data_IF_096160965344
#
_entry.id   IF_096160965344
#
_cell.length_a   1.000
_cell.length_b   1.000
_cell.length_c   1.000
_cell.angle_alpha   90.00
_cell.angle_beta   90.00
_cell.angle_gamma   90.00
#
_symmetry.space_group_name_H-M   'P 1'
#
loop_
_entity.id
_entity.type
_entity.pdbx_description
1 polymer ?
#
# COMPACT_ATOMS: atom_id res chain seq x y z
N UNK A 1 6.12 -16.13 -3.44
CA UNK A 1 4.75 -16.97 -2.41
C UNK A 1 3.87 -15.95 -2.87
N UNK A 2 2.35 -16.85 -3.10
CA UNK A 2 0.86 -16.25 -2.91
C UNK A 2 0.40 -16.74 -1.58
N UNK A 3 0.49 -15.28 -0.76
CA UNK A 3 0.56 -15.90 0.80
C UNK A 3 -0.94 -16.93 1.44
N UNK A 4 -2.31 -15.70 0.86
CA UNK A 4 -3.64 -16.09 0.53
C UNK A 4 -4.32 -16.39 -0.07
N UNK A 5 -5.82 -16.71 0.15
CA UNK A 5 -6.57 -16.97 -1.60
C UNK A 5 -7.92 -16.66 -0.06
N UNK A 6 -8.33 -14.98 -0.57
CA UNK A 6 -8.97 -14.53 -0.26
C UNK A 6 -10.61 -14.94 -0.66
N UNK A 7 -11.47 -15.49 0.53
CA UNK A 7 -12.96 -15.89 0.18
C UNK A 7 -13.63 -14.99 -0.63
N UNK A 8 -14.97 -14.93 -1.02
CA UNK A 8 -15.73 -14.34 -1.39
C UNK A 8 -16.46 -13.86 -0.97
N UNK A 9 -16.97 -14.13 0.57
CA UNK A 9 -17.38 -13.61 1.85
C UNK A 9 -16.14 -12.76 2.60
N UNK A 10 -14.95 -12.68 2.37
CA UNK A 10 -14.31 -11.54 2.63
C UNK A 10 -14.49 -10.15 2.99
N UNK A 11 -13.94 -9.65 4.24
CA UNK A 11 -14.65 -7.48 3.66
C UNK A 11 -13.98 -6.93 2.78
N UNK A 12 -12.51 -7.78 2.12
CA UNK A 12 -11.77 -6.95 1.06
C UNK A 12 -12.45 -7.63 -0.23
N UNK A 13 -12.76 -8.81 -0.68
CA UNK A 13 -13.39 -8.98 -1.72
C UNK A 13 -14.39 -8.49 -1.62
N UNK A 14 -15.70 -7.98 -0.91
CA UNK A 14 -16.67 -7.09 -0.67
C UNK A 14 -16.41 -5.87 -0.64
N UNK A 15 -15.86 -5.03 -0.29
CA UNK A 15 -14.88 -4.05 -0.65
C UNK A 15 -14.62 -3.48 -2.16
N UNK A 16 -14.00 -4.93 -2.95
CA UNK A 16 -13.38 -4.77 -4.64
C UNK A 16 -14.50 -4.60 -5.46
N UNK A 17 -15.64 -5.44 -4.67
CA UNK A 17 -16.98 -5.74 -5.34
C UNK A 17 -17.85 -4.61 -6.22
N UNK A 18 -17.77 -3.73 -4.68
CA UNK A 18 -18.27 -2.67 -4.34
C UNK A 18 -17.88 -1.85 -5.01
N UNK A 19 -16.32 -1.11 -5.23
CA UNK A 19 -15.45 -0.22 -6.37
C UNK A 19 -16.44 -0.99 -7.44
N UNK A 20 -15.64 -2.29 -8.20
CA UNK A 20 -15.67 -2.33 -9.61
C UNK A 20 -17.02 -3.00 -10.18
N UNK A 21 -18.03 -2.96 -9.56
CA UNK A 21 -19.33 -3.68 -9.67
C UNK A 21 -19.90 -2.66 -10.53
N UNK A 22 -20.24 -0.92 -10.11
CA UNK A 22 -21.11 0.20 -11.04
C UNK A 22 -20.10 0.07 -12.20
N UNK A 23 -18.55 0.07 -12.80
CA UNK A 23 -18.24 0.33 -13.75
C UNK A 23 -18.10 -0.43 -14.79
N UNK A 24 -18.49 -2.24 -14.40
CA UNK A 24 -18.89 -3.35 -15.29
C UNK A 24 -20.38 -3.68 -15.15
N UNK A 25 -21.02 -3.80 -16.73
CA UNK A 25 -22.35 -4.20 -17.19
C UNK A 25 -22.70 -5.49 -16.74
N UNK A 26 -23.61 -5.91 -16.30
CA UNK A 26 -24.10 -6.83 -15.45
C UNK A 26 -23.92 -8.36 -16.37
N UNK A 27 -23.94 -7.77 -17.59
CA UNK A 27 -23.43 -9.56 -18.86
C UNK A 27 -22.67 -9.73 -18.99
N UNK A 28 -20.74 -8.83 -18.51
CA UNK A 28 -20.19 -9.38 -18.63
C UNK A 28 -19.47 -9.76 -17.45
N UNK A 29 -19.96 -10.22 -16.71
CA UNK A 29 -19.67 -10.64 -14.73
C UNK A 29 -19.70 -12.16 -15.07
N UNK A 30 -19.08 -12.89 -14.81
CA UNK A 30 -19.03 -14.61 -14.48
C UNK A 30 -19.94 -15.03 -13.74
N UNK A 31 -20.36 -16.15 -14.42
CA UNK A 31 -21.50 -17.20 -13.55
C UNK A 31 -20.49 -17.11 -11.73
N UNK A 32 -19.56 -17.64 -12.32
CA UNK A 32 -18.38 -18.41 -10.75
C UNK A 32 -18.06 -16.92 -10.20
N UNK A 33 -17.41 -17.34 -8.82
CA UNK A 33 -16.36 -16.07 -8.38
C UNK A 33 -15.32 -15.88 -9.02
N UNK A 34 -15.56 -14.08 -9.48
CA UNK A 34 -14.11 -13.40 -9.86
C UNK A 34 -12.90 -13.60 -9.50
N UNK A 35 -11.92 -14.34 -9.84
CA UNK A 35 -10.63 -14.74 -9.12
C UNK A 35 -9.66 -13.16 -9.68
N UNK A 36 -9.14 -12.54 -8.58
CA UNK A 36 -8.53 -11.64 -8.81
C UNK A 36 -6.80 -11.50 -8.44
N UNK A 37 -5.79 -11.67 -8.80
CA UNK A 37 -4.40 -11.29 -8.28
C UNK A 37 -4.25 -9.67 -8.31
N UNK A 38 -3.91 -9.79 -6.50
CA UNK A 38 -2.97 -8.33 -6.08
C UNK A 38 -1.43 -8.60 -5.82
N UNK A 39 -1.33 -7.43 -6.14
CA UNK A 39 0.04 -7.24 -6.13
C UNK A 39 0.21 -5.17 -5.20
N UNK A 40 1.01 -5.42 -4.50
CA UNK A 40 1.34 -3.96 -3.60
C UNK A 40 2.26 -3.19 -4.56
N UNK A 41 1.69 -2.14 -4.71
CA UNK A 41 2.74 -1.03 -5.09
C UNK A 41 3.83 -0.95 -4.35
N UNK A 42 5.62 -0.47 -4.64
CA UNK A 42 6.57 -0.32 -3.89
C UNK A 42 6.58 0.97 -2.88
N UNK A 43 5.47 1.70 -2.67
CA UNK A 43 5.26 2.41 -1.98
C UNK A 43 3.97 2.33 -1.13
N UNK A 44 3.18 0.98 -0.94
CA UNK A 44 2.41 0.76 -0.13
C UNK A 44 1.18 1.33 -0.05
N UNK A 45 0.78 2.35 -1.59
CA UNK A 45 -0.14 3.17 -1.50
C UNK A 45 -1.59 2.94 -2.13
N UNK A 46 -1.00 1.74 -3.22
CA UNK A 46 -2.03 1.13 -4.10
C UNK A 46 -1.95 -0.14 -4.45
N UNK A 47 -2.86 -0.77 -4.88
CA UNK A 47 -2.69 -1.98 -5.57
C UNK A 47 -3.07 -2.14 -6.55
N UNK A 48 -2.36 -2.84 -7.65
CA UNK A 48 -2.44 -3.24 -8.39
C UNK A 48 -3.08 -4.56 -9.01
N UNK A 49 -4.31 -4.65 -9.65
CA UNK A 49 -5.07 -5.84 -9.65
C UNK A 49 -4.80 -6.71 -10.77
N UNK A 50 -5.21 -7.41 -11.11
CA UNK A 50 -4.74 -8.58 -12.25
C UNK A 50 -6.45 -9.38 -12.61
N UNK A 51 -7.88 -9.50 -13.16
CA UNK A 51 -8.68 -10.29 -13.07
C UNK A 51 -8.99 -11.44 -14.30
N UNK A 52 -9.26 -12.32 -14.08
CA UNK A 52 -9.16 -13.91 -14.79
C UNK A 52 -10.54 -13.44 -14.47
N UNK A 53 -10.96 -14.07 -16.26
CA UNK A 53 -12.61 -14.17 -16.46
C UNK A 53 -13.24 -12.97 -16.89
N UNK A 54 -12.90 -11.79 -17.07
CA UNK A 54 -13.49 -10.57 -17.47
C UNK A 54 -12.87 -10.77 -18.89
N UNK A 55 -13.36 -10.01 -19.76
CA UNK A 55 -13.29 -9.92 -21.34
C UNK A 55 -12.12 -8.64 -20.92
N UNK A 56 -10.94 -8.69 -21.73
CA UNK A 56 -9.68 -7.15 -21.67
C UNK A 56 -10.32 -6.01 -21.15
N UNK A 57 -10.78 -5.51 -21.96
CA UNK A 57 -11.40 -4.29 -21.81
C UNK A 57 -12.17 -4.14 -20.08
N UNK A 58 -12.63 -4.80 -19.71
CA UNK A 58 -13.55 -4.87 -18.77
C UNK A 58 -12.42 -5.36 -16.88
N UNK A 59 -11.41 -6.26 -17.51
CA UNK A 59 -10.48 -6.19 -16.61
C UNK A 59 -9.85 -5.08 -16.46
N UNK A 60 -9.31 -4.60 -17.51
CA UNK A 60 -8.44 -3.31 -17.25
C UNK A 60 -9.30 -1.95 -16.83
N UNK A 61 -10.23 -2.26 -17.12
CA UNK A 61 -11.21 -0.95 -16.51
C UNK A 61 -11.30 -1.48 -14.70
N UNK A 62 -11.64 -2.14 -14.55
CA UNK A 62 -12.18 -3.16 -12.87
C UNK A 62 -10.42 -2.78 -11.97
N UNK A 63 -9.30 -2.91 -12.74
CA UNK A 63 -7.66 -2.79 -12.64
C UNK A 63 -7.97 -1.29 -12.25
N UNK A 64 -8.35 -0.19 -13.42
CA UNK A 64 -7.81 0.95 -12.69
C UNK A 64 -8.84 1.39 -11.94
N UNK A 65 -9.75 1.35 -11.65
CA UNK A 65 -11.21 1.38 -10.35
C UNK A 65 -10.11 0.93 -9.53
N UNK A 66 -9.99 -0.37 -9.12
CA UNK A 66 -9.33 -0.61 -7.95
C UNK A 66 -8.31 0.03 -7.70
N UNK A 67 -7.07 0.78 -8.73
CA UNK A 67 -5.95 1.26 -8.43
C UNK A 67 -6.28 2.89 -8.38
N UNK A 68 -7.28 3.17 -8.51
CA UNK A 68 -7.89 4.70 -8.17
C UNK A 68 -8.77 5.22 -6.91
N UNK A 69 -9.09 4.07 -6.19
CA UNK A 69 -9.36 3.62 -4.64
C UNK A 69 -8.09 3.36 -3.88
N UNK A 70 -7.08 3.61 -4.39
CA UNK A 70 -5.62 4.04 -3.69
C UNK A 70 -5.60 3.51 -2.27
N UNK A 71 -5.51 3.68 -1.07
CA UNK A 71 -5.14 3.71 0.27
C UNK A 71 -6.30 2.61 0.77
N UNK A 72 -7.44 3.13 0.65
CA UNK A 72 -8.72 2.81 0.84
C UNK A 72 -8.56 0.81 0.30
N UNK A 73 -8.46 0.31 -0.63
CA UNK A 73 -8.03 -0.81 -0.84
C UNK A 73 -6.53 -1.63 0.09
N UNK A 74 -5.72 -0.68 -0.06
CA UNK A 74 -4.39 -1.37 0.85
C UNK A 74 -4.78 -1.64 2.67
N UNK A 75 -6.00 -0.73 2.79
CA UNK A 75 -6.14 -0.41 4.24
C UNK A 75 -6.99 -2.13 4.81
N UNK A 76 -8.07 -2.28 3.91
CA UNK A 76 -8.50 -3.81 4.06
C UNK A 76 -7.67 -5.14 3.45
N UNK A 77 -6.85 -4.56 2.82
CA UNK A 77 -6.29 -5.42 2.38
C UNK A 77 -5.42 -6.49 3.51
N UNK A 78 -4.84 -7.62 3.18
CA UNK A 78 -3.81 -8.37 4.38
C UNK A 78 -2.29 -8.03 4.08
N UNK A 79 -2.23 -7.18 2.85
CA UNK A 79 -0.73 -6.44 3.59
C UNK A 79 -0.44 -5.16 3.75
N UNK A 80 -1.78 -4.22 4.25
CA UNK A 80 -1.81 -3.33 5.15
C UNK A 80 -0.87 -2.87 6.21
N UNK A 81 -0.80 -3.68 7.11
CA UNK A 81 0.52 -3.62 8.07
C UNK A 81 2.17 -4.05 7.60
N UNK A 82 2.45 -4.49 5.98
CA UNK A 82 3.33 -4.06 5.48
C UNK A 82 3.92 -3.43 5.04
N UNK A 83 2.18 -2.26 4.19
CA UNK A 83 2.40 -0.79 3.45
C UNK A 83 2.58 -0.09 4.94
N UNK A 84 1.86 -0.31 5.47
CA UNK A 84 1.83 0.64 6.77
C UNK A 84 3.46 0.96 7.20
N UNK A 85 4.22 -0.13 7.45
CA UNK A 85 5.83 0.05 7.69
C UNK A 85 6.45 0.93 6.87
N UNK A 86 5.96 0.25 5.64
CA UNK A 86 7.04 1.27 4.51
C UNK A 86 6.46 2.59 4.33
N UNK A 87 5.18 3.16 4.76
CA UNK A 87 5.14 4.23 4.80
C UNK A 87 5.79 4.56 5.79
N UNK A 88 5.73 3.98 7.45
CA UNK A 88 6.33 4.49 8.57
C UNK A 88 8.23 4.67 8.51
N UNK A 89 8.63 4.03 7.41
CA UNK A 89 10.31 4.05 7.38
C UNK A 89 10.79 4.87 6.41
N UNK A 90 9.83 5.18 5.43
CA UNK A 90 10.14 6.38 4.66
C UNK A 90 9.90 7.60 5.27
N UNK A 91 8.75 7.82 6.34
CA UNK A 91 8.32 9.49 7.16
C UNK A 91 9.73 9.65 7.71
N UNK A 92 10.72 8.79 8.01
CA UNK A 92 11.98 7.99 9.05
C UNK A 92 12.79 8.92 8.39
N UNK A 93 13.40 8.07 6.88
CA UNK A 93 13.77 8.56 5.79
C UNK A 93 14.10 10.02 5.53
N UNK A 94 12.85 10.60 5.11
CA UNK A 94 12.65 12.11 4.85
C UNK A 94 12.84 13.00 5.60
N UNK A 95 12.87 12.54 7.16
CA UNK A 95 13.13 13.66 8.33
C UNK A 95 14.23 13.39 8.41
N UNK A 96 15.42 12.49 8.83
CA UNK A 96 16.88 12.55 8.37
C UNK A 96 17.35 13.22 6.86
N UNK A 97 16.71 13.47 6.31
CA UNK A 97 16.81 14.05 4.91
C UNK A 97 16.73 15.48 5.28
N UNK A 98 15.41 15.89 5.31
CA UNK A 98 15.39 17.37 5.70
C UNK A 98 16.65 17.97 6.87
N UNK A 99 16.59 17.27 7.88
CA UNK A 99 17.46 17.10 8.75
C UNK A 99 19.17 17.55 8.10
N UNK A 100 19.56 16.62 7.27
CA UNK A 100 20.96 16.63 6.91
C UNK A 100 21.23 17.99 5.68
N UNK A 101 19.93 18.49 4.96
CA UNK A 101 20.60 19.27 3.78
C UNK A 101 20.64 20.84 4.20
N UNK A 102 20.03 20.85 5.65
CA UNK A 102 20.45 22.07 6.09
C UNK A 102 21.75 22.61 6.62
N UNK A 103 22.24 21.01 7.42
CA UNK A 103 23.22 20.92 7.93
C UNK A 103 24.75 20.63 6.52
N UNK A 104 24.35 20.40 5.49
CA UNK A 104 25.66 20.56 4.69
C UNK A 104 25.38 21.68 4.00
N UNK A 105 24.59 22.84 3.89
CA UNK A 105 24.61 24.11 3.57
C UNK A 105 25.21 24.86 4.91
N UNK A 106 25.75 24.71 6.25
CA UNK A 106 25.54 25.31 7.36
C UNK A 106 27.32 25.10 7.62
N UNK A 107 27.72 24.07 7.28
CA UNK A 107 29.15 23.20 7.58
C UNK A 107 30.38 24.59 7.06
N UNK A 108 30.12 24.86 5.70
CA UNK A 108 31.07 25.21 5.10
C UNK A 108 30.79 27.25 5.68
N UNK A 109 29.69 27.31 6.29
CA UNK A 109 29.25 28.51 6.70
C UNK A 109 30.04 28.86 8.66
N UNK A 110 30.22 27.22 8.89
CA UNK A 110 30.52 27.29 9.85
C UNK A 110 32.61 27.39 10.12
N UNK A 111 32.91 27.08 9.13
CA UNK A 111 34.32 26.74 9.03
C UNK A 111 34.87 27.98 9.54
N UNK A 112 34.55 29.56 9.95
CA UNK A 112 35.57 30.68 10.36
C UNK A 112 34.94 30.92 11.78
N UNK A 113 34.31 29.48 12.45
CA UNK A 113 33.41 30.25 13.64
C UNK A 113 34.23 29.15 14.43
N UNK A 114 35.54 28.82 14.34
CA UNK A 114 36.59 27.99 15.52
C UNK A 114 36.03 26.55 15.54
N UNK A 115 37.17 25.78 16.13
CA UNK A 115 37.48 24.29 16.22
C UNK A 115 36.67 23.72 16.64
N UNK A 116 35.91 24.02 17.64
CA UNK A 116 34.97 22.83 18.70
C UNK A 116 33.79 23.22 17.83
N UNK A 117 33.28 24.61 17.41
CA UNK A 117 31.57 24.30 16.42
C UNK A 117 31.75 23.92 15.41
N UNK A 118 32.90 23.44 14.70
CA UNK A 118 33.46 23.24 13.62
C UNK A 118 33.12 21.07 13.74
N UNK A 119 34.34 20.76 15.03
CA UNK A 119 34.21 19.55 15.11
C UNK A 119 32.24 19.08 15.77
N UNK A 120 32.09 19.75 16.44
CA UNK A 120 30.43 19.56 16.77
C UNK A 120 29.92 19.86 15.76
N UNK A 121 29.70 20.36 14.74
CA UNK A 121 28.76 19.89 13.28
C UNK A 121 29.22 19.04 12.82
N UNK A 122 30.65 18.50 12.56
CA UNK A 122 30.81 17.18 11.94
C UNK A 122 30.53 15.73 12.65
N UNK A 123 30.25 15.72 13.63
CA UNK A 123 29.52 14.75 14.77
C UNK A 123 28.08 14.81 14.43
N UNK A 124 27.48 15.62 14.68
CA UNK A 124 26.16 15.51 14.36
C UNK A 124 25.59 15.17 12.65
N UNK A 125 26.45 16.22 12.04
CA UNK A 125 26.00 15.83 10.69
C UNK A 125 26.61 13.82 10.31
N UNK A 126 27.47 13.39 10.84
CA UNK A 126 28.04 12.04 10.67
C UNK A 126 27.07 11.30 11.49
N UNK A 127 26.60 11.44 12.47
CA UNK A 127 25.54 10.93 13.00
C UNK A 127 24.25 10.94 11.95
N UNK A 128 23.88 12.30 11.39
CA UNK A 128 22.58 12.33 10.72
C UNK A 128 22.67 11.42 9.66
N UNK A 129 24.14 11.53 8.79
CA UNK A 129 24.11 10.53 7.60
C UNK A 129 24.36 9.26 8.16
N UNK A 130 24.71 9.08 8.90
CA UNK A 130 24.16 7.38 9.28
C UNK A 130 22.89 7.01 9.57
N UNK A 131 22.05 7.52 10.40
CA UNK A 131 20.93 7.53 10.41
C UNK A 131 19.78 7.42 9.34
N UNK A 132 20.53 8.62 8.44
CA UNK A 132 19.78 8.47 6.97
C UNK A 132 20.09 7.01 6.03
N UNK A 133 21.38 6.19 6.59
CA UNK A 133 21.68 5.23 5.67
C UNK A 133 20.47 4.19 6.08
N UNK A 134 21.02 4.11 7.96
CA UNK A 134 20.12 3.47 8.06
C UNK A 134 18.83 3.11 8.15
N UNK A 135 18.28 4.19 7.88
CA UNK A 135 16.70 4.23 7.79
C UNK A 135 16.24 4.06 6.04
N UNK A 136 17.19 4.38 5.48
CA UNK A 136 17.02 3.85 3.59
C UNK A 136 17.42 2.63 3.74
N UNK A 137 18.09 1.91 4.68
CA UNK A 137 18.61 0.43 4.42
C UNK A 137 17.20 -0.49 5.12
N UNK A 138 16.27 -0.15 5.99
CA UNK A 138 15.09 -0.39 6.53
C UNK A 138 14.15 -0.21 5.56
N UNK A 139 14.07 0.93 5.08
CA UNK A 139 12.83 1.29 3.49
C UNK A 139 12.98 -0.09 2.73
N UNK A 140 14.95 -0.18 2.34
CA UNK A 140 14.80 -1.04 0.94
C UNK A 140 14.78 -2.46 1.59
N UNK A 141 14.88 -3.06 2.61
CA UNK A 141 14.04 -4.29 3.36
C UNK A 141 12.48 -4.41 3.37
N UNK A 142 12.30 -3.08 3.95
CA UNK A 142 10.66 -3.21 4.14
C UNK A 142 9.90 -3.21 2.44
N UNK A 143 10.28 -2.36 1.44
CA UNK A 143 10.23 -2.79 0.23
C UNK A 143 10.12 -4.12 -0.58
N UNK A 144 11.18 -4.65 0.13
CA UNK A 144 11.29 -5.95 -0.37
C UNK A 144 10.25 -7.26 0.23
N UNK A 145 10.47 -6.98 1.33
CA UNK A 145 8.78 -8.22 2.07
C UNK A 145 7.84 -7.55 1.56
N UNK A 146 7.08 -6.08 1.29
CA UNK A 146 6.06 -5.97 0.91
C UNK A 146 5.80 -6.31 -0.71
N UNK A 147 6.77 -6.55 -1.55
CA UNK A 147 6.63 -7.02 -3.11
C UNK A 147 6.36 -8.90 -2.95
N UNK A 148 6.93 -9.08 -1.93
CA UNK A 148 6.49 -10.51 -1.53
C UNK A 148 5.19 -10.81 -1.07
N UNK A 149 4.44 -9.85 -0.85
CA UNK A 149 2.83 -9.95 -0.06
C UNK A 149 2.04 -9.87 -1.52
N UNK A 150 2.24 -10.70 -2.54
CA UNK A 150 0.96 -10.99 -3.61
C UNK A 150 -0.08 -12.28 -3.23
N UNK A 151 -1.36 -11.35 -3.61
CA UNK A 151 -2.59 -12.33 -2.83
C UNK A 151 -3.63 -12.72 -3.88
N UNK A 152 -4.36 -13.44 -4.03
CA UNK A 152 -5.23 -13.62 -4.74
C UNK A 152 -6.85 -13.79 -3.71
N UNK A 153 -7.65 -12.77 -4.56
CA UNK A 153 -8.94 -12.96 -4.15
C UNK A 153 -9.91 -13.46 -5.05
N UNK A 154 -10.72 -14.16 -4.60
CA UNK A 154 -12.23 -14.41 -4.76
C UNK A 154 -13.46 -13.50 -4.83
N UNK A 155 -13.42 -12.76 -5.95
CA UNK A 155 -14.59 -11.40 -5.75
C UNK A 155 -16.24 -11.61 -6.30
N UNK A 156 -16.96 -11.46 -5.29
CA UNK A 156 -18.42 -12.10 -5.67
C UNK A 156 -18.53 -11.64 -6.93
N UNK A 157 -19.50 -12.28 -7.48
CA UNK A 157 -20.40 -12.15 -8.86
C UNK A 157 -22.03 -11.49 -8.40
N UNK A 158 -22.16 -10.68 -9.10
CA UNK A 158 -23.67 -10.34 -9.40
C UNK A 158 -24.70 -11.66 -8.95
N UNK A 159 -25.35 -12.11 -8.06
CA UNK A 159 -26.05 -12.81 -8.02
C UNK A 159 -25.64 -14.24 -7.25
N UNK A 160 -24.73 -14.35 -7.21
CA UNK A 160 -23.70 -15.45 -6.53
C UNK A 160 -24.00 -15.44 -5.10
N UNK A 161 -24.75 -16.71 -4.30
CA UNK A 161 -25.49 -16.44 -2.82
C UNK A 161 -24.11 -16.48 -1.78
N UNK A 162 -23.51 -15.67 -1.41
CA UNK A 162 -22.38 -15.64 -0.33
C UNK A 162 -23.85 -15.62 0.61
N UNK A 163 -23.16 -16.88 1.78
CA UNK A 163 -24.25 -16.74 3.08
C UNK A 163 -23.17 -15.73 3.67
N UNK A 164 -24.09 -14.93 3.73
CA UNK A 164 -23.49 -13.69 4.60
C UNK A 164 -23.89 -14.01 6.18
N UNK A 165 -22.91 -14.42 6.98
CA UNK A 165 -23.36 -14.12 8.78
C UNK A 165 -23.85 -13.08 9.29
N UNK A 166 -25.10 -13.66 9.53
CA UNK A 166 -26.15 -12.97 10.16
C UNK A 166 -25.73 -12.36 11.54
N UNK A 167 -24.98 -11.28 11.83
CA UNK A 167 -24.65 -10.54 13.22
C UNK A 167 -24.07 -9.25 13.01
N UNK A 168 -25.17 -8.74 13.08
CA UNK A 168 -25.80 -7.34 13.20
C UNK A 168 -26.53 -6.46 13.05
N UNK A 169 -27.69 -5.99 13.68
CA UNK A 169 -29.06 -5.18 13.14
C UNK A 169 -28.81 -4.38 12.29
N UNK A 170 -29.42 -4.01 11.47
CA UNK A 170 -30.16 -2.87 10.92
C UNK A 170 -30.60 -1.68 11.98
N UNK A 171 -29.61 -0.81 11.98
CA UNK A 171 -30.37 0.83 12.35
C UNK A 171 -31.36 0.86 11.18
N UNK A 172 -32.43 1.27 11.25
CA UNK A 172 -33.39 1.31 10.34
C UNK A 172 -33.38 3.28 10.52
N UNK A 173 -33.77 3.49 9.39
CA UNK A 173 -33.79 5.29 8.92
C UNK A 173 -34.71 5.48 9.81
N UNK A 174 -34.34 7.07 10.03
CA UNK A 174 -35.45 8.25 10.41
C UNK A 174 -34.38 9.21 9.40
#
# INVERSE_FOLDING_TARGET
MVSELLRPDSEFSRAVYKEIRPAIPRAHWPVEALRATFTPTNDGLALIAHFEGLAPNYAALAAQVVLQAKVDMVLVSPVAALASAVVYSRRWRDTFLYALVPVLFAIPLMAPLGGLAMRASMVLFALNAAALLLSHFRLLQRRGALQQGRFIAEIPTPGLRIKVPQGTPVHHQE
#
